data_IF_595682278568
#
_entry.id   IF_595682278568
#
_cell.length_a   1.000
_cell.length_b   1.000
_cell.length_c   1.000
_cell.angle_alpha   90.00
_cell.angle_beta   90.00
_cell.angle_gamma   90.00
#
_symmetry.space_group_name_H-M   'P 1'
#
loop_
_entity.id
_entity.type
_entity.pdbx_description
1 polymer ?
#
# COMPACT_ATOMS: atom_id res chain seq x y z
N UNK A 1 4.30 1.40 -14.72
CA UNK A 1 4.78 0.68 -13.82
C UNK A 1 5.30 -0.61 -14.80
N UNK A 2 5.59 -0.56 -16.09
CA UNK A 2 6.48 -1.06 -16.85
C UNK A 2 7.75 -2.24 -16.17
N UNK A 3 8.40 -0.92 -15.30
CA UNK A 3 9.99 -1.84 -14.78
C UNK A 3 9.82 -2.27 -13.70
N UNK A 4 8.79 -2.67 -12.84
CA UNK A 4 8.05 -3.64 -11.90
C UNK A 4 8.07 -4.55 -12.38
N UNK A 5 7.19 -4.93 -13.43
CA UNK A 5 7.02 -6.19 -14.45
C UNK A 5 7.58 -6.41 -14.77
N UNK A 6 8.93 -6.12 -15.55
CA UNK A 6 10.50 -6.76 -15.97
C UNK A 6 11.32 -6.99 -14.88
N UNK A 7 10.96 -6.27 -13.73
CA UNK A 7 12.07 -6.96 -12.80
C UNK A 7 11.38 -8.06 -11.75
N UNK A 8 10.27 -8.21 -11.63
CA UNK A 8 10.03 -9.21 -11.74
C UNK A 8 10.32 -10.62 -12.46
N UNK A 9 10.46 -11.00 -13.35
CA UNK A 9 10.89 -11.71 -13.92
C UNK A 9 12.22 -12.52 -13.68
N UNK A 10 13.24 -11.77 -13.36
CA UNK A 10 14.41 -11.42 -13.16
C UNK A 10 14.67 -12.07 -11.40
N UNK A 11 13.38 -12.01 -10.40
CA UNK A 11 13.63 -12.46 -9.52
C UNK A 11 12.76 -14.01 -9.11
N UNK A 12 14.01 -14.31 -8.86
CA UNK A 12 13.35 -16.50 -8.25
C UNK A 12 12.10 -16.38 -7.51
N UNK A 13 11.30 -17.00 -7.71
CA UNK A 13 10.22 -17.58 -6.90
C UNK A 13 9.70 -17.29 -5.84
N UNK A 14 9.02 -17.29 -4.85
CA UNK A 14 9.22 -16.90 -3.38
C UNK A 14 10.07 -15.41 -2.77
N UNK A 15 10.39 -14.92 -3.61
CA UNK A 15 10.94 -13.99 -3.19
C UNK A 15 10.10 -12.57 -2.43
N UNK A 16 10.69 -11.85 -1.25
CA UNK A 16 9.72 -11.12 -0.93
C UNK A 16 10.11 -9.65 -1.75
N UNK A 17 9.35 -8.74 -2.23
CA UNK A 17 9.18 -7.56 -2.70
C UNK A 17 8.33 -6.35 -1.90
N UNK A 18 9.30 -5.73 -1.66
CA UNK A 18 8.91 -4.20 -0.91
C UNK A 18 8.55 -3.16 -2.23
N UNK A 19 7.43 -2.82 -2.02
CA UNK A 19 6.72 -1.67 -3.00
C UNK A 19 6.97 -0.13 -2.41
N UNK A 20 7.36 0.67 -2.54
CA UNK A 20 7.66 2.04 -1.97
C UNK A 20 7.29 3.18 -3.10
N UNK A 21 6.07 3.65 -2.81
CA UNK A 21 5.25 4.89 -3.79
C UNK A 21 4.30 5.86 -3.05
N UNK A 22 4.52 6.79 -3.91
CA UNK A 22 3.25 7.31 -3.49
C UNK A 22 2.39 7.55 -4.74
N UNK A 23 1.97 6.11 -5.31
CA UNK A 23 1.20 6.37 -6.64
C UNK A 23 0.15 5.78 -6.25
N UNK A 24 -0.86 6.57 -6.44
CA UNK A 24 -2.49 5.36 -6.40
C UNK A 24 -3.12 5.73 -7.59
N UNK A 25 -2.13 5.29 -8.49
CA UNK A 25 -2.82 5.07 -10.03
C UNK A 25 -3.14 3.91 -10.30
N UNK A 26 -4.26 3.62 -11.17
CA UNK A 26 -4.96 2.37 -11.12
C UNK A 26 -3.73 1.55 -11.71
N UNK A 27 -3.09 1.63 -12.74
CA UNK A 27 -2.15 0.67 -12.96
C UNK A 27 -0.87 0.31 -11.81
N UNK A 28 -1.17 0.55 -10.67
CA UNK A 28 -0.50 -0.03 -9.40
C UNK A 28 -1.19 -1.43 -9.09
N UNK A 29 -2.16 -1.61 -9.25
CA UNK A 29 -3.03 -2.66 -8.76
C UNK A 29 -2.60 -3.89 -9.89
N UNK A 30 -2.32 -3.84 -10.98
CA UNK A 30 -1.82 -4.51 -12.41
C UNK A 30 -0.20 -4.50 -11.86
N UNK A 31 0.31 -3.64 -11.06
CA UNK A 31 1.72 -4.12 -11.49
C UNK A 31 1.75 -5.02 -10.02
N UNK A 32 1.00 -5.24 -8.83
CA UNK A 32 0.85 -6.25 -8.33
C UNK A 32 0.40 -7.36 -8.23
N UNK A 33 -0.56 -7.33 -9.15
CA UNK A 33 -0.83 -8.53 -9.80
C UNK A 33 -0.45 -9.53 -10.53
N UNK A 34 0.69 -8.83 -10.87
CA UNK A 34 2.07 -9.31 -12.00
C UNK A 34 2.83 -9.81 -11.07
N UNK A 35 3.07 -9.81 -9.87
CA UNK A 35 4.13 -9.80 -8.99
C UNK A 35 3.23 -11.10 -8.26
N UNK A 36 2.38 -11.44 -8.08
CA UNK A 36 1.90 -12.14 -7.37
C UNK A 36 1.73 -13.63 -8.23
N UNK A 37 1.45 -13.22 -9.63
CA UNK A 37 1.44 -14.15 -10.52
C UNK A 37 2.82 -14.89 -10.69
N UNK A 38 4.04 -14.04 -11.09
CA UNK A 38 5.44 -14.80 -10.89
C UNK A 38 5.61 -15.12 -9.71
N UNK A 39 4.72 -15.35 -8.73
CA UNK A 39 4.39 -16.50 -7.18
C UNK A 39 6.22 -15.23 -6.48
N UNK A 40 5.94 -14.18 -6.33
CA UNK A 40 6.70 -13.05 -5.54
C UNK A 40 5.41 -12.95 -4.26
N UNK A 41 6.05 -12.37 -3.35
CA UNK A 41 5.33 -12.32 -2.27
C UNK A 41 5.31 -10.26 -1.91
N UNK A 42 4.54 -9.63 -2.56
CA UNK A 42 5.01 -7.93 -2.51
C UNK A 42 4.43 -7.75 -0.89
N UNK A 43 4.77 -6.55 -0.58
CA UNK A 43 4.90 -5.49 0.68
C UNK A 43 4.65 -4.41 0.10
N UNK A 44 3.61 -3.34 0.57
CA UNK A 44 3.19 -2.49 -0.24
C UNK A 44 3.74 -1.10 0.94
N UNK A 45 5.00 -0.34 0.69
CA UNK A 45 5.18 0.92 1.60
C UNK A 45 4.32 2.40 1.05
N UNK A 46 3.39 2.51 1.23
CA UNK A 46 2.08 3.68 0.31
C UNK A 46 2.46 5.12 1.14
N UNK A 47 2.98 5.81 0.38
CA UNK A 47 3.69 7.43 0.79
C UNK A 47 2.47 8.07 1.10
N UNK A 48 2.00 8.80 1.70
CA UNK A 48 0.56 9.41 1.66
C UNK A 48 0.70 10.54 0.54
N UNK A 49 0.46 10.95 -0.07
CA UNK A 49 1.19 11.26 -1.32
C UNK A 49 0.69 13.16 -1.05
N UNK A 50 -0.45 13.52 0.26
CA UNK A 50 -1.26 14.52 0.51
C UNK A 50 -0.07 15.02 1.63
N UNK A 51 0.27 14.32 2.01
CA UNK A 51 1.19 15.02 3.69
C UNK A 51 2.46 15.46 2.71
N UNK A 52 3.13 15.30 1.48
CA UNK A 52 4.26 15.33 0.99
C UNK A 52 3.44 16.50 -0.53
N UNK A 53 2.62 17.52 0.04
CA UNK A 53 2.12 18.20 -0.94
C UNK A 53 1.49 17.84 -2.47
N UNK A 54 1.23 16.77 -2.32
CA UNK A 54 0.94 15.83 -3.43
C UNK A 54 -0.59 15.78 -3.47
N UNK A 55 -1.49 14.83 -4.53
CA UNK A 55 -2.61 14.58 -4.77
C UNK A 55 -3.49 13.62 -4.10
N UNK A 56 -5.31 13.83 -2.84
CA UNK A 56 -5.18 13.00 -2.88
C UNK A 56 -5.83 11.79 -3.40
N UNK A 57 -6.00 10.61 -3.02
CA UNK A 57 -6.34 9.80 -3.55
C UNK A 57 -6.39 8.13 -3.38
N UNK A 58 -5.70 7.87 -1.73
CA UNK A 58 -5.08 6.66 -1.44
C UNK A 58 -6.63 5.59 -0.99
N UNK A 59 -7.66 6.14 -0.94
CA UNK A 59 -9.16 5.31 -0.05
C UNK A 59 -9.21 4.02 -1.28
N UNK A 60 -9.27 4.59 -2.40
CA UNK A 60 -9.79 3.42 -3.72
C UNK A 60 -8.66 2.47 -3.60
N UNK A 61 -7.24 2.88 -3.80
CA UNK A 61 -6.09 1.62 -3.91
C UNK A 61 -6.29 1.16 -2.48
N UNK A 62 -6.16 1.58 -1.39
CA UNK A 62 -6.16 0.91 0.02
C UNK A 62 -7.21 -0.11 -0.28
N UNK A 63 -8.27 -0.15 -0.51
CA UNK A 63 -9.69 -1.01 -0.42
C UNK A 63 -9.10 -1.81 -1.15
N UNK A 64 -8.54 -1.90 -2.10
CA UNK A 64 -8.07 -2.55 -3.41
C UNK A 64 -7.46 -3.88 -2.73
N UNK A 65 -6.62 -2.98 -2.39
CA UNK A 65 -5.01 -3.81 -2.04
C UNK A 65 -5.54 -5.14 -0.72
N UNK A 66 -6.44 -4.36 0.07
CA UNK A 66 -6.75 -4.76 1.33
C UNK A 66 -7.46 -5.98 1.13
N UNK A 67 -8.76 -6.17 -0.20
CA UNK A 67 -9.06 -6.93 -0.64
C UNK A 67 -8.46 -8.27 -1.28
N UNK A 68 -7.20 -8.02 -1.47
CA UNK A 68 -6.24 -9.06 -1.94
C UNK A 68 -5.30 -9.70 -0.99
N UNK A 69 -5.18 -8.97 -0.15
CA UNK A 69 -4.72 -9.83 1.40
C UNK A 69 -3.14 -9.16 1.07
N UNK A 70 -2.89 -8.38 0.41
CA UNK A 70 -1.81 -7.07 0.30
C UNK A 70 -0.94 -7.04 1.92
N UNK A 71 0.06 -7.02 1.86
CA UNK A 71 0.08 -6.20 3.41
C UNK A 71 0.98 -4.76 3.20
N UNK A 72 0.16 -4.03 3.39
CA UNK A 72 0.67 -2.30 3.34
C UNK A 72 0.65 -1.66 4.61
N UNK A 73 1.77 -0.42 4.83
CA UNK A 73 2.01 0.30 5.60
C UNK A 73 1.84 1.40 4.91
N UNK A 74 1.13 2.57 5.62
CA UNK A 74 1.14 4.26 4.78
C UNK A 74 2.20 5.01 6.28
N UNK A 75 2.64 6.39 5.07
CA UNK A 75 3.87 6.76 5.65
C UNK A 75 3.83 8.26 5.12
N UNK A 76 3.15 8.77 5.76
CA UNK A 76 3.15 10.59 5.56
C UNK A 76 4.65 11.06 6.33
N UNK A 77 4.05 12.48 5.69
CA UNK A 77 5.31 13.65 5.82
C UNK A 77 5.73 13.66 7.04
N UNK A 78 6.79 13.57 7.87
CA UNK A 78 6.97 13.72 9.31
C UNK A 78 6.69 12.70 10.45
N UNK A 79 6.38 11.43 9.84
CA UNK A 79 6.33 10.04 10.69
C UNK A 79 7.54 9.60 10.80
N UNK A 80 7.63 9.43 11.97
CA UNK A 80 8.71 8.50 12.56
C UNK A 80 9.48 6.85 12.07
N UNK A 81 9.65 6.72 10.88
CA UNK A 81 10.18 5.37 10.31
C UNK A 81 10.37 4.39 10.99
N UNK A 82 11.04 4.54 11.56
CA UNK A 82 11.00 3.80 12.86
C UNK A 82 9.90 3.06 13.64
N UNK A 83 9.10 3.70 14.28
CA UNK A 83 8.04 3.18 14.78
C UNK A 83 7.06 2.64 13.61
N UNK A 84 6.88 3.56 12.54
CA UNK A 84 6.02 2.58 11.27
C UNK A 84 6.30 1.79 10.56
N UNK A 85 7.43 1.43 10.50
CA UNK A 85 8.10 0.25 9.85
C UNK A 85 8.51 -1.19 10.61
N UNK A 86 8.47 -0.89 12.25
CA UNK A 86 8.67 -1.85 13.09
C UNK A 86 7.31 -2.52 13.27
N UNK A 87 6.47 -1.94 12.97
CA UNK A 87 4.88 -2.77 12.97
C UNK A 87 4.85 -3.95 12.51
N UNK A 88 4.06 -4.84 12.26
CA UNK A 88 4.01 -5.88 11.61
C UNK A 88 2.96 -5.14 10.54
N UNK A 89 3.19 -5.71 9.75
CA UNK A 89 2.87 -5.05 7.90
C UNK A 89 0.94 -5.47 8.25
N UNK A 90 0.52 -6.05 8.90
CA UNK A 90 -0.28 -6.54 8.54
C UNK A 90 -1.51 -5.17 8.06
N UNK A 91 -2.15 -4.90 8.74
CA UNK A 91 -3.58 -3.45 8.89
C UNK A 91 -3.47 -2.66 9.64
N UNK A 92 -2.68 -1.60 9.33
CA UNK A 92 -2.27 -0.44 10.04
C UNK A 92 -3.72 0.57 9.57
N UNK A 93 -5.19 0.93 10.46
CA UNK A 93 -5.72 1.93 10.77
C UNK A 93 -6.81 1.40 9.82
N UNK A 94 -7.94 0.61 10.80
CA UNK A 94 -9.36 1.15 10.63
C UNK A 94 -9.33 2.46 10.86
N UNK A 95 -10.32 3.52 10.23
CA UNK A 95 -10.27 4.69 10.37
C UNK A 95 -11.77 4.21 11.61
N UNK A 96 -11.91 4.68 12.67
CA UNK A 96 -12.85 4.84 13.46
C UNK A 96 -14.10 4.63 12.82
N UNK A 97 -15.17 3.62 13.25
CA UNK A 97 -16.39 3.34 12.16
C UNK A 97 -16.79 4.58 12.99
N UNK A 98 -17.42 5.65 12.31
CA UNK A 98 -18.29 6.70 13.01
C UNK A 98 -19.39 6.26 13.88
N UNK A 99 -19.47 6.37 15.38
CA UNK A 99 -20.23 6.43 16.04
C UNK A 99 -21.81 6.96 15.62
N UNK A 100 -22.93 5.72 15.24
CA UNK A 100 -24.28 6.93 14.62
C UNK A 100 -24.36 7.58 16.06
N UNK A 101 -24.27 7.82 16.85
CA UNK A 101 -25.00 9.08 17.88
C UNK A 101 -24.22 10.20 17.77
N UNK A 102 -22.94 10.09 16.95
CA UNK A 102 -22.33 11.58 16.73
C UNK A 102 -22.90 12.01 15.40
N UNK A 103 -23.81 11.86 14.81
CA UNK A 103 -24.58 12.10 13.97
C UNK A 103 -26.10 13.04 14.12
N UNK A 104 -26.17 12.95 15.47
CA UNK A 104 -27.55 13.15 16.12
C UNK A 104 -27.32 14.69 16.74
N UNK A 105 -27.47 15.58 15.84
CA UNK A 105 -27.42 16.66 16.60
C UNK A 105 -28.86 17.33 16.01
#
# INVERSE_FOLDING_TARGET
LGLVTMQAKLLPMGSGVILITPSVKSDFLLAIENLQRWNLRPVVVLLKSETFGGAEGDATILEALFKRNIPICQIGCGDDLASALTQPAAYFRRPPIPNPAAYIV
#
